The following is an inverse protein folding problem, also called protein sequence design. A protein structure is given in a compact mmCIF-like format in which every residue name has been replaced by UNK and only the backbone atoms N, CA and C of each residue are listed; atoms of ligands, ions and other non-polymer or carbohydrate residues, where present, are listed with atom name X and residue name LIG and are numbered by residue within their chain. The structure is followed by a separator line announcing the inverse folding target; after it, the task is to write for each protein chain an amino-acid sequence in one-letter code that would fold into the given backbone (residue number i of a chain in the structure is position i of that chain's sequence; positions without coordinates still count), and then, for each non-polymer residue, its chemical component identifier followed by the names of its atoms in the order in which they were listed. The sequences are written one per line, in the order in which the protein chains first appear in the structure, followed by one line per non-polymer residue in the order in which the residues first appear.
data_IF_243067612333
#
_entry.id   IF_243067612333
#
_cell.length_a   1.000
_cell.length_b   1.000
_cell.length_c   1.000
_cell.angle_alpha   90.00
_cell.angle_beta   90.00
_cell.angle_gamma   90.00
#
_symmetry.space_group_name_H-M   'P 1'
#
loop_
_entity.id
_entity.type
_entity.pdbx_description
1 polymer ?
#
# COMPACT_ATOMS: atom_id res chain seq x y z
N UNK A 1 0.02 -8.11 8.32
CA UNK A 1 0.45 -8.25 7.05
C UNK A 1 2.04 -7.10 6.36
N UNK A 2 2.63 -7.82 5.70
CA UNK A 2 3.79 -6.92 5.53
C UNK A 2 3.04 -5.65 4.61
N UNK A 3 2.89 -6.53 3.44
CA UNK A 3 2.35 -5.83 2.11
C UNK A 3 1.60 -4.00 2.82
N UNK A 4 0.65 -4.56 3.95
CA UNK A 4 0.39 -3.12 4.53
C UNK A 4 1.53 -2.60 4.87
N UNK A 5 2.37 -2.70 5.82
CA UNK A 5 3.56 -1.94 6.93
C UNK A 5 3.95 -1.43 5.30
N UNK A 6 4.49 -2.23 4.52
CA UNK A 6 5.39 -1.11 3.40
C UNK A 6 4.56 -0.14 2.91
N UNK A 7 3.33 -0.41 2.75
CA UNK A 7 2.37 1.03 2.50
C UNK A 7 2.27 1.93 3.40
N UNK A 8 2.49 1.90 4.34
CA UNK A 8 2.09 2.84 5.59
C UNK A 8 3.33 3.45 5.05
N UNK A 9 4.55 3.04 5.51
CA UNK A 9 6.15 3.25 5.54
C UNK A 9 6.35 4.38 3.85
N UNK A 10 5.40 4.05 2.62
CA UNK A 10 5.54 4.81 1.49
C UNK A 10 4.78 5.82 1.81
N UNK A 11 3.61 5.45 2.48
CA UNK A 11 2.48 7.22 2.00
C UNK A 11 2.75 7.89 3.71
N UNK A 12 3.48 7.20 5.03
CA UNK A 12 3.78 8.32 5.96
C UNK A 12 5.06 9.14 5.56
N UNK A 13 5.03 10.42 6.16
CA UNK A 13 5.95 11.01 5.74
C UNK A 13 7.13 10.87 6.82
N UNK A 14 8.30 10.24 6.11
CA UNK A 14 9.38 9.60 6.74
C UNK A 14 10.31 10.75 7.41
N UNK A 15 10.29 12.01 7.22
CA UNK A 15 11.48 12.73 7.22
C UNK A 15 11.77 12.73 8.39
N UNK A 16 12.92 13.01 8.39
CA UNK A 16 13.53 13.31 9.43
C UNK A 16 13.49 14.75 10.15
N UNK A 17 13.08 14.90 11.57
CA UNK A 17 13.20 16.22 12.02
C UNK A 17 14.84 16.21 12.84
N UNK A 18 15.09 17.27 12.54
CA UNK A 18 16.30 17.63 13.01
C UNK A 18 16.41 18.05 14.66
N UNK A 19 15.12 18.47 14.98
CA UNK A 19 15.15 19.53 16.07
C UNK A 19 14.17 18.56 17.19
N UNK A 20 14.01 16.88 16.55
CA UNK A 20 12.99 16.16 17.49
C UNK A 20 13.90 15.79 18.44
N UNK A 21 13.57 15.55 19.89
CA UNK A 21 14.05 15.16 21.09
C UNK A 21 14.97 14.13 20.90
N UNK A 22 14.15 12.84 20.06
CA UNK A 22 14.88 11.15 19.54
C UNK A 22 15.57 11.71 18.77
N UNK A 23 16.77 10.97 18.65
CA UNK A 23 17.93 10.74 17.25
C UNK A 23 17.41 9.97 16.43
N UNK A 24 16.15 8.80 16.86
CA UNK A 24 15.89 7.80 15.52
C UNK A 24 15.08 8.80 14.76
N UNK A 25 14.29 9.91 15.08
CA UNK A 25 13.74 10.98 14.77
C UNK A 25 14.44 11.79 13.65
N UNK A 26 15.08 12.30 13.91
CA UNK A 26 16.28 12.65 13.44
C UNK A 26 16.73 12.31 12.42
N UNK A 27 16.39 11.45 11.23
CA UNK A 27 17.00 10.82 10.63
C UNK A 27 15.63 10.32 9.66
N UNK A 28 15.91 10.60 8.08
CA UNK A 28 15.04 9.86 7.71
C UNK A 28 14.73 8.67 7.70
N UNK A 29 13.73 7.98 7.43
CA UNK A 29 12.91 7.02 7.44
C UNK A 29 12.33 6.80 5.41
N UNK A 30 12.35 7.80 4.90
CA UNK A 30 11.89 7.99 3.35
C UNK A 30 12.57 6.44 2.88
N UNK A 31 11.15 5.62 2.42
CA UNK A 31 11.54 4.74 1.09
C UNK A 31 12.22 5.64 -0.52
N UNK A 32 12.51 5.07 -0.90
CA UNK A 32 12.91 5.28 -2.67
C UNK A 32 11.91 4.88 -3.34
N UNK A 33 11.33 3.92 -3.15
CA UNK A 33 10.38 3.15 -3.78
C UNK A 33 9.25 2.00 -2.65
N UNK A 34 7.99 1.47 -3.40
CA UNK A 34 7.48 0.74 -2.70
C UNK A 34 7.07 -0.41 -3.50
N UNK A 35 7.45 -1.96 -3.46
CA UNK A 35 6.95 -3.35 -4.19
C UNK A 35 5.97 -3.59 -2.95
N UNK A 36 4.74 -3.51 -3.41
CA UNK A 36 3.34 -4.14 -2.45
C UNK A 36 2.40 -4.98 -3.09
N UNK A 37 2.61 -6.37 -2.30
CA UNK A 37 1.44 -7.42 -2.80
C UNK A 37 0.00 -7.63 -2.05
N UNK A 38 -1.25 -7.86 -2.72
CA UNK A 38 -2.23 -7.91 -1.65
C UNK A 38 -2.68 -7.30 -0.91
N UNK A 39 -2.19 -5.86 -0.70
CA UNK A 39 -1.78 -4.91 0.41
C UNK A 39 -3.17 -4.65 1.23
N UNK A 40 -3.78 -4.63 2.14
CA UNK A 40 -4.62 -3.63 2.97
C UNK A 40 -3.86 -2.29 2.69
N UNK A 41 -4.99 -0.90 1.90
CA UNK A 41 -4.79 -0.24 1.90
C UNK A 41 -5.44 0.82 2.40
N UNK A 42 -7.04 0.31 2.86
CA UNK A 42 -7.84 1.01 3.48
C UNK A 42 -9.24 0.63 4.43
N UNK A 43 -9.37 1.00 6.04
CA UNK A 43 -10.14 -0.10 6.28
C UNK A 43 -11.77 1.14 6.44
N UNK A 44 -11.66 2.37 5.82
CA UNK A 44 -12.89 2.81 6.11
C UNK A 44 -14.12 2.46 4.87
N UNK A 45 -13.55 1.42 4.34
CA UNK A 45 -14.90 1.07 3.45
C UNK A 45 -15.33 -0.50 4.03
N UNK A 46 -14.77 -1.23 4.93
CA UNK A 46 -14.88 -1.74 5.27
C UNK A 46 -14.05 -3.38 4.83
N UNK A 47 -13.61 -4.73 5.29
CA UNK A 47 -12.76 -5.51 5.19
C UNK A 47 -13.82 -6.71 5.10
N UNK A 48 -13.05 -7.65 4.31
CA UNK A 48 -13.96 -8.72 4.16
C UNK A 48 -13.48 -9.66 5.86
N UNK A 49 -14.30 -10.65 6.31
CA UNK A 49 -13.93 -11.00 7.10
C UNK A 49 -13.24 -12.38 7.13
N UNK A 50 -12.00 -12.15 7.99
CA UNK A 50 -12.17 -11.78 9.52
C UNK A 50 -11.37 -10.48 9.26
N UNK A 51 -11.69 -9.53 10.16
CA UNK A 51 -11.29 -8.10 10.39
C UNK A 51 -9.35 -8.22 10.11
N UNK A 52 -9.00 -7.31 9.76
CA UNK A 52 -7.65 -7.31 9.51
C UNK A 52 -7.04 -5.70 10.86
N UNK A 53 -6.08 -5.99 11.68
CA UNK A 53 -5.85 -5.35 13.12
C UNK A 53 -7.19 -5.11 13.93
N UNK A 54 -7.99 -6.23 13.62
CA UNK A 54 -9.73 -5.85 14.35
C UNK A 54 -10.04 -4.53 14.17
N UNK A 55 -9.93 -3.89 13.08
CA UNK A 55 -10.40 -2.50 12.81
C UNK A 55 -11.60 -2.93 12.45
N UNK A 56 -12.80 -2.72 13.12
CA UNK A 56 -14.04 -2.68 12.31
C UNK A 56 -14.69 -1.71 12.79
N UNK A 57 -15.53 -1.07 11.53
CA UNK A 57 -16.23 0.03 10.91
C UNK A 57 -17.70 -0.44 11.36
N UNK A 58 -18.82 -0.05 11.51
CA UNK A 58 -20.43 -0.23 11.62
C UNK A 58 -20.11 0.67 10.25
N UNK A 59 -21.71 0.53 9.66
CA UNK A 59 -22.17 1.13 8.70
C UNK A 59 -22.54 2.73 9.24
N UNK A 60 -23.02 2.50 10.42
CA UNK A 60 -23.37 3.99 10.85
C UNK A 60 -22.75 4.83 11.60
N UNK A 61 -21.04 4.60 11.47
CA UNK A 61 -19.63 4.99 12.01
C UNK A 61 -19.20 6.40 11.40
N UNK A 62 -19.66 7.43 11.97
CA UNK A 62 -19.68 9.03 10.70
C UNK A 62 -17.71 9.31 11.14
N UNK A 63 -18.22 10.05 10.49
CA UNK A 63 -16.35 10.74 10.56
C UNK A 63 -15.83 11.12 11.49
N UNK A 64 -16.29 11.78 12.57
CA UNK A 64 -16.30 12.45 13.89
C UNK A 64 -15.58 10.79 15.04
N UNK A 65 -16.11 10.25 14.53
CA UNK A 65 -15.98 8.47 15.47
C UNK A 65 -14.60 8.45 16.03
N UNK A 66 -14.22 7.75 17.38
CA UNK A 66 -12.97 7.27 17.41
C UNK A 66 -12.08 6.34 16.51
N UNK A 67 -13.18 5.55 16.03
CA UNK A 67 -13.18 4.45 15.52
C UNK A 67 -12.92 5.12 13.72
N UNK A 68 -13.70 5.53 13.03
CA UNK A 68 -13.56 6.47 11.84
C UNK A 68 -12.01 6.88 11.72
N UNK A 69 -11.65 7.49 13.23
CA UNK A 69 -10.21 8.34 12.97
C UNK A 69 -8.92 7.10 12.89
N UNK A 70 -9.32 5.89 13.89
CA UNK A 70 -8.09 5.26 14.31
C UNK A 70 -8.19 3.98 12.59
N UNK A 71 -9.52 4.41 12.01
CA UNK A 71 -9.64 3.43 10.45
C UNK A 71 -8.47 4.15 9.63
N UNK A 72 -8.94 5.46 9.52
CA UNK A 72 -8.48 6.63 8.25
C UNK A 72 -7.04 6.47 8.98
N UNK A 73 -6.21 6.89 10.32
CA UNK A 73 -5.26 6.59 10.15
C UNK A 73 -4.07 5.31 10.13
N UNK A 74 -4.64 4.71 10.33
CA UNK A 74 -4.08 3.35 9.98
C UNK A 74 -4.29 2.63 8.73
N UNK A 75 -4.82 4.04 7.22
CA UNK A 75 -5.21 3.36 6.09
C UNK A 75 -4.32 3.93 4.97
N UNK A 76 -3.08 3.46 4.89
CA UNK A 76 -2.11 3.79 3.79
C UNK A 76 -2.66 4.70 2.28
N UNK A 77 -4.24 4.55 2.16
CA UNK A 77 -4.76 5.31 1.39
C UNK A 77 -5.01 6.88 1.81
N UNK A 78 -5.30 7.02 2.76
CA UNK A 78 -5.46 8.39 3.69
C UNK A 78 -4.19 9.57 3.77
N UNK A 79 -2.87 9.02 3.40
CA UNK A 79 -1.66 9.64 3.71
C UNK A 79 -1.23 9.85 1.92
N UNK A 80 -1.94 9.04 0.96
CA UNK A 80 -0.95 9.76 -0.03
C UNK A 80 -1.41 11.71 -0.37
N UNK A 81 0.46 11.39 -1.46
CA UNK A 81 0.41 12.70 -0.98
C UNK A 81 1.60 12.70 -2.28
N UNK A 82 1.97 14.06 -3.05
CA UNK A 82 2.94 14.21 -4.04
C UNK A 82 4.28 13.78 -3.76
N UNK A 83 4.51 13.82 -2.43
CA UNK A 83 5.80 13.91 -1.35
C UNK A 83 6.10 11.99 -1.66
N UNK A 84 5.20 11.53 -2.58
CA UNK A 84 5.15 9.42 -1.94
C UNK A 84 6.13 9.25 -2.79
N UNK A 85 6.81 8.03 -2.63
CA UNK A 85 7.85 7.69 -3.40
C UNK A 85 7.13 6.17 -4.20
N UNK A 86 7.46 6.50 -6.11
CA UNK A 86 7.28 5.00 -7.06
C UNK A 86 6.47 3.99 -6.05
N UNK A 87 5.34 3.25 -6.63
CA UNK A 87 4.63 2.61 -6.08
C UNK A 87 4.70 1.19 -7.03
N UNK A 88 4.86 -0.11 -7.00
CA UNK A 88 4.28 -1.50 -7.74
C UNK A 88 3.77 -2.14 -7.11
N UNK A 89 2.52 -1.87 -7.32
CA UNK A 89 1.59 -2.54 -6.78
C UNK A 89 1.22 -4.37 -8.21
N UNK A 90 1.52 -5.34 -6.98
CA UNK A 90 0.74 -6.57 -7.60
C UNK A 90 -0.29 -7.19 -6.75
N UNK A 91 -1.23 -7.73 -7.50
CA UNK A 91 -2.51 -8.50 -7.07
C UNK A 91 -3.43 -9.18 -7.77
N UNK A 92 -3.81 -9.91 -7.10
CA UNK A 92 -5.06 -11.38 -7.89
C UNK A 92 -6.10 -10.74 -8.37
N UNK A 93 -6.87 -10.95 -9.43
CA UNK A 93 -8.21 -10.87 -9.92
C UNK A 93 -9.51 -11.47 -9.02
N UNK A 94 -8.67 -12.41 -8.46
CA UNK A 94 -9.71 -13.21 -7.55
C UNK A 94 -9.42 -13.37 -6.15
N UNK A 95 -8.77 -12.52 -5.62
CA UNK A 95 -8.33 -12.03 -4.47
C UNK A 95 -9.76 -11.87 -3.57
N UNK A 96 -10.25 -13.12 -2.99
CA UNK A 96 -11.38 -13.00 -2.26
C UNK A 96 -11.22 -12.47 -0.77
N UNK A 97 -9.98 -12.45 0.17
CA UNK A 97 -9.45 -12.18 1.35
C UNK A 97 -8.84 -10.66 1.25
N UNK A 98 -8.52 -9.96 0.43
CA UNK A 98 -8.13 -8.96 0.10
C UNK A 98 -8.44 -8.02 -1.38
N UNK A 99 -9.32 -7.78 -1.26
CA UNK A 99 -10.06 -7.68 -2.22
C UNK A 99 -9.39 -6.80 -3.29
N UNK A 100 -8.95 -6.48 -4.89
CA UNK A 100 -7.93 -5.97 -5.46
C UNK A 100 -8.38 -4.52 -5.62
N UNK A 101 -10.00 -3.87 -5.19
CA UNK A 101 -10.09 -2.68 -5.37
C UNK A 101 -9.13 -1.78 -4.25
N UNK A 102 -8.50 -2.45 -3.35
CA UNK A 102 -7.50 -1.99 -2.70
C UNK A 102 -6.52 -1.22 -2.99
N UNK A 103 -5.93 -1.88 -4.42
CA UNK A 103 -5.02 -1.65 -4.65
C UNK A 103 -5.40 -0.48 -6.25
N UNK A 104 -6.54 -1.34 -6.78
CA UNK A 104 -6.63 0.08 -7.30
C UNK A 104 -7.25 1.33 -6.93
N UNK A 105 -7.45 1.81 -5.72
CA UNK A 105 -7.60 2.71 -5.17
C UNK A 105 -6.67 3.48 -4.77
N UNK A 106 -5.47 2.43 -4.19
CA UNK A 106 -4.30 2.95 -4.10
C UNK A 106 -3.30 3.63 -5.22
N UNK A 107 -4.06 2.72 -6.37
CA UNK A 107 -3.18 3.20 -7.26
C UNK A 107 -4.18 4.36 -8.12
N UNK A 108 -5.15 5.15 -8.34
CA UNK A 108 -5.75 5.84 -8.86
C UNK A 108 -5.07 7.38 -7.98
N UNK A 109 -5.32 6.95 -6.56
CA UNK A 109 -4.89 8.23 -5.86
C UNK A 109 -3.39 8.33 -5.87
N UNK A 110 -2.49 7.82 -6.35
CA UNK A 110 -0.84 7.65 -6.02
C UNK A 110 -1.28 8.53 -7.40
N UNK A 111 -1.31 7.96 -8.58
CA UNK A 111 -1.89 8.71 -10.06
C UNK A 111 -2.27 10.32 -10.08
N UNK A 112 -3.56 10.16 -9.32
CA UNK A 112 -4.00 11.66 -8.83
C UNK A 112 -2.84 12.85 -8.10
N UNK A 113 -2.40 12.29 -7.51
CA UNK A 113 -0.98 13.03 -6.46
C UNK A 113 -0.30 13.21 -7.87
N UNK A 114 0.07 12.69 -8.74
CA UNK A 114 1.21 12.95 -10.02
C UNK A 114 2.69 11.71 -9.31
N UNK A 115 2.22 11.06 -8.84
CA UNK A 115 3.38 9.58 -7.90
C UNK A 115 3.35 8.79 -9.55
N UNK A 116 4.61 8.35 -9.33
CA UNK A 116 4.61 7.32 -10.56
C UNK A 116 4.18 5.65 -9.75
N UNK A 117 3.49 5.19 -10.10
CA UNK A 117 2.82 3.85 -10.08
C UNK A 117 2.26 2.80 -11.37
N UNK A 118 2.39 1.94 -10.82
CA UNK A 118 2.17 0.22 -11.62
C UNK A 118 1.10 -0.78 -10.94
N UNK A 119 -0.12 -0.52 -11.21
CA UNK A 119 -0.64 -2.08 -11.16
C UNK A 119 -0.57 -3.29 -11.67
N UNK A 120 0.31 -4.13 -11.50
CA UNK A 120 -0.15 -5.56 -11.76
C UNK A 120 -1.18 -6.28 -11.35
N UNK A 121 -2.75 -6.41 -12.25
CA UNK A 121 -3.43 -7.27 -12.26
C UNK A 121 -2.75 -8.32 -12.65
N UNK A 122 -3.67 -9.20 -11.81
CA UNK A 122 -3.05 -11.53 -12.11
C UNK A 122 -4.34 -11.68 -12.56
N UNK A 123 -4.52 -12.25 -13.53
CA UNK A 123 -5.92 -12.73 -13.83
C UNK A 123 -5.90 -14.15 -13.79
N UNK A 124 -7.02 -14.92 -12.84
CA UNK A 124 -7.06 -15.61 -12.07
C UNK A 124 -6.63 -16.16 -10.88
N UNK A 125 -5.54 -15.07 -9.97
CA UNK A 125 -5.01 -15.39 -9.41
C UNK A 125 -5.44 -15.07 -7.48
N UNK A 126 -5.76 -15.65 -6.97
CA UNK A 126 -6.10 -15.07 -5.68
C UNK A 126 -5.41 -15.45 -4.84
N UNK A 127 -5.73 -14.90 -3.51
CA UNK A 127 -4.72 -14.26 -2.34
C UNK A 127 -3.70 -15.26 -2.21
N UNK A 128 -2.12 -14.46 -1.89
CA UNK A 128 -1.36 -15.98 -1.91
C UNK A 128 -0.10 -15.10 -2.32
N UNK A 129 1.60 -15.78 -1.37
CA UNK A 129 2.85 -15.27 -1.76
C UNK A 129 3.69 -15.42 -3.48
N UNK A 130 2.45 -16.73 -3.74
CA UNK A 130 2.52 -16.76 -5.20
C UNK A 130 1.86 -16.40 -6.05
N UNK A 131 0.34 -15.65 -6.00
CA UNK A 131 -0.59 -15.90 -6.60
C UNK A 131 -1.60 -17.45 -7.13
N UNK A 132 -1.94 -17.68 -6.00
CA UNK A 132 -2.21 -19.79 -6.75
C UNK A 132 -3.33 -18.96 -7.50
N UNK A 133 -3.39 -19.80 -8.73
CA UNK A 133 -4.81 -19.54 -9.53
C UNK A 133 -4.65 -18.57 -11.03
N UNK A 134 -2.86 -18.08 -10.68
CA UNK A 134 -2.68 -17.22 -12.11
C UNK A 134 -2.55 -18.00 -13.34
N UNK A 135 -3.49 -17.80 -13.98
CA UNK A 135 -3.30 -18.16 -15.65
C UNK A 135 -2.17 -18.19 -16.11
N UNK A 136 -1.35 -17.44 -15.79
CA UNK A 136 0.30 -17.21 -16.31
C UNK A 136 0.95 -16.25 -14.96
N UNK A 137 2.32 -16.99 -15.26
CA UNK A 137 3.12 -16.99 -14.21
C UNK A 137 3.68 -15.58 -13.87
N UNK A 138 3.10 -14.85 -12.89
CA UNK A 138 3.34 -13.32 -13.09
C UNK A 138 4.61 -12.83 -13.22
N UNK A 139 5.58 -13.65 -12.73
CA UNK A 139 7.04 -13.02 -12.77
C UNK A 139 7.36 -11.98 -11.66
N UNK A 140 6.81 -12.50 -10.75
CA UNK A 140 6.77 -12.01 -9.46
C UNK A 140 8.11 -10.96 -8.75
N UNK A 141 9.38 -11.90 -8.99
CA UNK A 141 10.45 -11.24 -8.44
C UNK A 141 11.06 -10.26 -9.63
N UNK A 142 11.05 -10.74 -11.22
CA UNK A 142 11.66 -10.33 -12.08
C UNK A 142 10.86 -8.61 -12.04
N UNK A 143 9.70 -8.34 -12.12
CA UNK A 143 8.99 -7.52 -12.22
C UNK A 143 9.59 -6.22 -10.59
N UNK A 144 9.62 -7.17 -9.64
CA UNK A 144 10.57 -6.06 -8.55
C UNK A 144 11.40 -6.07 -8.59
N UNK A 145 12.80 -6.85 -9.31
CA UNK A 145 13.80 -6.03 -9.90
C UNK A 145 14.22 -4.93 -11.23
N UNK A 146 12.93 -5.22 -11.97
CA UNK A 146 12.84 -4.09 -13.03
C UNK A 146 12.01 -2.80 -12.07
N UNK A 147 11.59 -3.02 -11.40
CA UNK A 147 10.86 -1.74 -10.82
C UNK A 147 12.22 -1.22 -9.90
N UNK A 148 12.94 -1.85 -9.26
CA UNK A 148 13.80 -1.37 -8.36
C UNK A 148 15.04 -1.18 -9.69
N UNK A 149 15.57 -1.53 -10.31
CA UNK A 149 16.15 -1.14 -11.48
C UNK A 149 16.12 0.34 -11.89
N UNK A 150 14.71 0.50 -12.61
CA UNK A 150 14.11 1.58 -12.97
C UNK A 150 14.32 3.22 -11.54
N UNK A 151 13.82 3.13 -10.58
CA UNK A 151 13.74 3.84 -9.73
C UNK A 151 14.71 4.27 -8.73
N UNK A 152 15.90 2.94 -8.64
CA UNK A 152 16.69 2.83 -7.23
C UNK A 152 18.45 3.10 -8.12
N UNK A 153 18.24 2.68 -9.45
CA UNK A 153 19.53 3.59 -10.08
C UNK A 153 19.78 4.68 -10.31
N UNK A 154 20.51 5.33 -9.71
CA UNK A 154 20.20 7.14 -10.21
C UNK A 154 20.85 7.12 -11.35
N UNK A 155 20.05 7.79 -12.20
CA UNK A 155 20.47 8.68 -13.38
C UNK A 155 21.99 8.93 -13.40
N UNK A 156 22.73 8.32 -13.63
CA UNK A 156 24.13 8.02 -13.48
C UNK A 156 24.66 9.23 -14.13
#
# INVERSE_FOLDING_TARGET
SAGHLVCMLGTLDGRGDPNDESPINQLSADVQCVVARAAPTSFLEGFPPPPFLDIRLNPDTHPGAPEYRIAKEASPLSHVSADCPPFLLMHGEEDDLVPIAQSEKLAEALEEAGVAVELVRIPGAAHGPDFPGAKIPPAIGGRASAWFDKHLRGAG
#
